data_IF_207634011643
#
_entry.id   IF_207634011643
#
_cell.length_a   1.000
_cell.length_b   1.000
_cell.length_c   1.000
_cell.angle_alpha   90.00
_cell.angle_beta   90.00
_cell.angle_gamma   90.00
#
_symmetry.space_group_name_H-M   'P 1'
#
loop_
_entity.id
_entity.type
_entity.pdbx_description
1 polymer ?
#
# COMPACT_ATOMS: atom_id res chain seq x y z
N UNK A 1 -17.05 58.85 14.36
CA UNK A 1 -16.72 57.70 13.54
C UNK A 1 -17.54 56.53 13.78
N UNK A 2 -17.75 55.81 12.36
CA UNK A 2 -19.14 55.25 12.31
C UNK A 2 -18.47 53.81 12.28
N UNK A 3 -19.30 52.82 13.30
CA UNK A 3 -19.26 51.54 13.66
C UNK A 3 -19.08 50.50 12.71
N UNK A 4 -19.43 50.87 11.26
CA UNK A 4 -19.31 50.31 9.65
C UNK A 4 -17.24 50.79 9.50
N UNK A 5 -16.68 51.64 9.71
CA UNK A 5 -15.52 52.13 9.47
C UNK A 5 -14.50 51.63 10.36
N UNK A 6 -15.04 51.09 11.81
CA UNK A 6 -14.30 49.87 12.55
C UNK A 6 -14.29 48.84 12.05
N UNK A 7 -15.47 48.18 11.42
CA UNK A 7 -15.39 47.02 11.50
C UNK A 7 -14.35 46.79 9.96
N UNK A 8 -14.36 47.83 9.03
CA UNK A 8 -13.61 47.70 7.41
C UNK A 8 -12.53 47.83 8.50
N UNK A 9 -11.64 48.10 8.85
CA UNK A 9 -10.26 48.28 9.65
C UNK A 9 -9.67 46.60 10.40
N UNK A 10 -11.30 46.81 11.21
CA UNK A 10 -10.63 45.25 12.19
C UNK A 10 -10.30 44.25 11.08
N UNK A 11 -11.70 44.43 9.78
CA UNK A 11 -11.58 42.74 8.81
C UNK A 11 -9.68 42.93 8.11
N UNK A 12 -9.00 44.23 7.67
CA UNK A 12 -8.17 45.05 7.49
C UNK A 12 -7.06 44.23 8.03
N UNK A 13 -6.99 44.45 8.84
CA UNK A 13 -5.89 44.51 10.14
C UNK A 13 -6.22 42.71 10.24
N UNK A 14 -7.23 41.66 10.14
CA UNK A 14 -7.12 40.18 10.06
C UNK A 14 -6.27 39.76 8.76
N UNK A 15 -6.32 40.35 7.97
CA UNK A 15 -5.51 40.11 6.33
C UNK A 15 -4.12 40.33 6.76
N UNK A 16 -3.68 41.64 7.47
CA UNK A 16 -2.26 41.67 7.97
C UNK A 16 -1.88 41.33 8.98
N UNK A 17 -2.26 39.78 9.62
CA UNK A 17 -1.73 39.06 10.22
C UNK A 17 -0.88 38.10 9.15
N UNK A 18 0.35 38.18 9.25
CA UNK A 18 1.19 37.46 8.59
C UNK A 18 1.17 35.62 9.29
N UNK A 19 0.38 35.23 8.47
CA UNK A 19 0.35 33.66 8.36
C UNK A 19 1.54 33.33 8.98
N UNK A 20 1.81 33.80 10.55
CA UNK A 20 2.62 33.14 10.82
C UNK A 20 3.02 31.82 11.14
N UNK A 21 3.86 31.38 10.14
CA UNK A 21 4.34 29.58 9.74
C UNK A 21 4.79 29.49 11.40
N UNK A 22 3.42 28.47 11.64
CA UNK A 22 3.83 27.91 13.15
C UNK A 22 4.84 27.27 12.50
N UNK A 23 6.12 26.50 13.27
CA UNK A 23 7.26 25.49 13.11
C UNK A 23 6.33 24.08 12.90
N UNK A 24 6.09 23.75 11.66
CA UNK A 24 5.62 22.07 11.83
C UNK A 24 7.06 21.52 11.42
N UNK A 25 6.98 20.68 12.33
CA UNK A 25 8.43 19.75 12.67
C UNK A 25 8.05 18.79 11.10
N UNK A 26 9.43 18.41 10.34
CA UNK A 26 9.32 17.85 9.35
C UNK A 26 8.48 16.12 10.06
N UNK A 27 8.01 15.37 9.57
CA UNK A 27 7.57 13.94 9.80
C UNK A 27 8.26 13.75 10.62
N UNK A 28 8.05 12.99 11.54
CA UNK A 28 8.54 12.28 12.36
C UNK A 28 7.67 10.87 12.67
N UNK A 29 8.57 9.58 13.11
CA UNK A 29 8.15 8.30 13.19
C UNK A 29 7.75 8.53 14.46
N UNK A 30 6.54 7.87 14.67
CA UNK A 30 5.74 7.23 16.18
C UNK A 30 6.94 6.21 16.85
N UNK A 31 6.50 5.97 17.71
CA UNK A 31 7.51 5.33 18.87
C UNK A 31 6.85 3.63 18.63
N UNK A 32 7.51 3.34 18.32
CA UNK A 32 7.26 1.74 17.80
C UNK A 32 7.35 1.41 16.52
N UNK A 33 7.82 2.37 15.65
CA UNK A 33 7.38 2.29 14.23
C UNK A 33 8.46 1.28 13.52
N UNK A 34 9.58 0.87 13.86
CA UNK A 34 10.09 -0.11 13.24
C UNK A 34 10.28 -1.40 13.84
N UNK A 35 9.28 -1.60 15.01
CA UNK A 35 8.64 -2.96 15.32
C UNK A 35 7.66 -3.27 14.08
N UNK A 36 6.80 -2.24 13.79
CA UNK A 36 5.32 -2.38 12.71
C UNK A 36 6.26 -2.60 10.98
N UNK A 37 7.22 -1.76 11.23
CA UNK A 37 7.96 -2.01 9.54
C UNK A 37 8.35 -3.62 9.62
N UNK A 38 9.12 -3.90 10.94
CA UNK A 38 9.69 -5.41 10.80
C UNK A 38 8.27 -6.58 10.57
N UNK A 39 7.45 -6.34 11.02
CA UNK A 39 6.08 -7.21 10.65
C UNK A 39 5.82 -7.05 9.47
N UNK A 40 5.28 -5.90 8.32
CA UNK A 40 4.62 -5.51 7.71
C UNK A 40 6.24 -5.89 6.45
N UNK A 41 7.21 -5.61 6.94
CA UNK A 41 8.28 -6.66 5.42
C UNK A 41 8.26 -8.11 5.57
N UNK A 42 7.99 -9.05 6.91
CA UNK A 42 7.65 -10.20 7.24
C UNK A 42 6.23 -10.55 6.08
N UNK A 43 5.21 -10.35 6.37
CA UNK A 43 4.30 -10.20 6.03
C UNK A 43 4.46 -10.14 4.29
N UNK A 44 5.04 -9.18 4.06
CA UNK A 44 5.53 -9.00 2.38
C UNK A 44 5.80 -10.29 1.88
N UNK A 45 7.19 -10.29 2.42
CA UNK A 45 7.96 -11.67 2.14
C UNK A 45 7.40 -12.84 2.27
N UNK A 46 6.69 -13.35 3.42
CA UNK A 46 5.74 -14.62 3.24
C UNK A 46 5.05 -14.18 2.18
N UNK A 47 4.32 -13.53 1.63
CA UNK A 47 2.82 -13.29 0.78
C UNK A 47 3.99 -13.59 -0.82
N UNK A 48 4.95 -13.09 -0.88
CA UNK A 48 6.09 -13.32 -1.99
C UNK A 48 6.22 -14.88 -2.05
N UNK A 49 6.58 -15.48 -1.12
CA UNK A 49 6.53 -17.08 -1.05
C UNK A 49 5.69 -17.65 -1.50
N UNK A 50 4.40 -17.54 -1.22
CA UNK A 50 3.17 -17.81 -0.99
C UNK A 50 2.74 -17.85 -2.68
N UNK A 51 3.15 -17.06 -3.35
CA UNK A 51 2.76 -16.52 -4.60
C UNK A 51 3.70 -17.18 -5.28
N UNK A 52 4.84 -17.35 -5.24
CA UNK A 52 6.19 -18.50 -6.13
C UNK A 52 4.97 -19.93 -5.58
N UNK A 53 5.08 -20.51 -4.46
CA UNK A 53 4.39 -21.82 -3.89
C UNK A 53 3.32 -22.15 -4.54
N UNK A 54 1.92 -21.55 -4.83
CA UNK A 54 1.32 -21.14 -5.76
C UNK A 54 1.92 -21.59 -7.42
N UNK A 55 2.62 -20.78 -7.48
CA UNK A 55 2.63 -20.95 -9.35
C UNK A 55 3.44 -22.16 -9.88
N UNK A 56 4.78 -22.45 -8.67
CA UNK A 56 4.78 -23.34 -9.14
C UNK A 56 4.86 -24.55 -8.43
N UNK A 57 4.07 -24.68 -7.70
CA UNK A 57 3.32 -25.82 -7.09
C UNK A 57 2.50 -26.42 -7.92
N UNK A 58 1.62 -25.37 -8.45
CA UNK A 58 0.16 -25.41 -9.32
C UNK A 58 1.09 -26.17 -10.92
N UNK A 59 2.21 -25.86 -11.16
CA UNK A 59 2.98 -26.42 -12.33
C UNK A 59 2.91 -27.90 -12.02
N UNK A 60 3.55 -28.14 -10.87
CA UNK A 60 3.57 -29.58 -10.40
C UNK A 60 2.18 -30.38 -10.29
N UNK A 61 1.11 -29.51 -9.69
CA UNK A 61 0.17 -30.46 -9.43
C UNK A 61 -0.45 -30.42 -11.44
N UNK A 62 -0.76 -29.82 -12.03
CA UNK A 62 -1.23 -29.69 -13.13
C UNK A 62 -0.62 -30.89 -14.45
N UNK A 63 1.20 -30.43 -13.93
CA UNK A 63 1.32 -31.68 -14.72
C UNK A 63 0.93 -33.19 -14.34
N UNK A 64 1.38 -33.57 -13.03
CA UNK A 64 1.32 -34.88 -12.13
C UNK A 64 -0.09 -35.09 -12.79
N UNK A 65 -1.18 -34.41 -12.48
CA UNK A 65 -2.82 -34.38 -12.73
C UNK A 65 -2.87 -35.14 -14.46
N UNK A 66 -1.96 -34.59 -14.89
CA UNK A 66 -2.19 -35.54 -16.51
C UNK A 66 -1.51 -36.15 -16.91
N UNK A 67 -0.59 -36.42 -16.18
CA UNK A 67 0.83 -37.94 -15.91
C UNK A 67 0.19 -38.96 -15.56
N UNK A 68 -0.87 -38.44 -14.48
CA UNK A 68 -1.51 -39.90 -13.62
C UNK A 68 -2.85 -39.70 -13.84
N UNK A 69 -3.33 -39.03 -15.26
CA UNK A 69 -4.57 -39.11 -15.11
C UNK A 69 -5.70 -38.79 -14.00
N UNK A 70 -4.96 -38.02 -13.40
CA UNK A 70 -5.89 -37.21 -11.94
C UNK A 70 -6.37 -36.35 -12.07
N UNK A 71 -7.49 -36.18 -12.85
CA UNK A 71 -8.70 -34.84 -13.91
C UNK A 71 -8.81 -33.68 -12.47
N UNK A 72 -8.77 -34.16 -11.67
CA UNK A 72 -8.99 -32.99 -10.08
C UNK A 72 -7.94 -32.29 -9.95
N UNK A 73 -6.56 -32.82 -9.84
CA UNK A 73 -5.08 -32.25 -9.49
C UNK A 73 -4.61 -31.46 -11.31
N UNK A 74 -5.16 -31.52 -12.04
CA UNK A 74 -4.56 -31.28 -13.09
C UNK A 74 -5.63 -30.14 -12.98
N UNK A 75 -6.59 -30.25 -12.80
CA UNK A 75 -7.68 -28.80 -12.95
C UNK A 75 -7.20 -27.82 -11.61
N UNK A 76 -7.22 -28.27 -10.48
CA UNK A 76 -7.00 -27.52 -8.90
C UNK A 76 -4.87 -26.78 -9.46
N UNK A 77 -4.28 -27.31 -10.01
CA UNK A 77 -2.97 -27.03 -10.80
C UNK A 77 -2.74 -25.74 -11.75
N UNK A 78 -3.81 -25.91 -12.68
CA UNK A 78 -4.27 -24.77 -13.32
C UNK A 78 -5.04 -23.62 -12.89
N UNK A 79 -5.72 -23.75 -11.92
CA UNK A 79 -6.17 -22.40 -11.17
C UNK A 79 -5.26 -21.96 -10.36
N UNK A 80 -4.05 -22.71 -9.49
CA UNK A 80 -3.51 -22.36 -8.56
C UNK A 80 -2.11 -21.27 -9.52
N UNK A 81 -2.10 -21.64 -10.79
CA UNK A 81 -1.27 -20.83 -12.07
C UNK A 81 -1.66 -19.37 -12.06
N UNK A 82 -3.00 -19.46 -12.41
CA UNK A 82 -3.76 -18.68 -12.99
C UNK A 82 -3.65 -17.47 -11.86
N UNK A 83 -4.45 -18.23 -10.69
CA UNK A 83 -4.57 -17.54 -9.09
C UNK A 83 -3.19 -16.65 -9.21
N UNK A 84 -2.09 -17.30 -8.66
CA UNK A 84 -0.71 -16.85 -8.55
C UNK A 84 -0.23 -15.49 -9.80
N UNK A 85 -0.73 -15.80 -10.54
CA UNK A 85 0.11 -14.54 -11.44
C UNK A 85 -1.22 -13.68 -11.20
N UNK A 86 -2.70 -13.55 -10.95
CA UNK A 86 -3.60 -12.64 -10.49
C UNK A 86 -2.96 -11.67 -9.28
N UNK A 87 -2.44 -12.66 -8.27
CA UNK A 87 -1.77 -12.57 -7.00
C UNK A 87 -0.63 -11.66 -7.00
N UNK A 88 0.30 -12.25 -8.32
CA UNK A 88 1.93 -10.98 -8.47
C UNK A 88 1.55 -10.19 -8.65
N UNK A 89 -0.07 -9.65 -10.18
CA UNK A 89 -0.04 -8.57 -10.82
C UNK A 89 -0.76 -7.82 -9.45
N UNK A 90 -1.57 -8.13 -8.63
CA UNK A 90 -2.16 -7.27 -7.65
C UNK A 90 -1.13 -6.93 -6.36
N UNK A 91 -0.06 -7.82 -6.14
CA UNK A 91 0.83 -7.77 -5.18
C UNK A 91 1.93 -6.81 -5.72
N UNK A 92 2.24 -7.00 -6.48
CA UNK A 92 3.33 -5.53 -7.77
C UNK A 92 2.71 -3.90 -7.88
N UNK A 93 1.24 -4.29 -8.31
CA UNK A 93 0.51 -2.98 -8.15
C UNK A 93 0.35 -2.42 -7.14
N UNK A 94 -0.01 -3.03 -5.73
CA UNK A 94 -0.55 -2.70 -4.75
C UNK A 94 0.16 -2.31 -4.29
N UNK A 95 1.65 -2.94 -4.11
CA UNK A 95 3.13 -2.24 -3.50
C UNK A 95 3.38 -0.68 -4.12
N UNK A 96 3.33 -0.68 -5.82
CA UNK A 96 3.91 0.51 -6.52
C UNK A 96 2.82 1.80 -5.99
N UNK A 97 1.36 1.49 -5.84
CA UNK A 97 0.49 2.41 -5.11
C UNK A 97 0.71 2.49 -4.59
N UNK A 98 0.80 1.91 -2.97
CA UNK A 98 1.15 2.47 -1.60
C UNK A 98 1.94 3.26 -1.46
N UNK A 99 3.68 2.86 -2.16
CA UNK A 99 4.93 3.78 -2.37
C UNK A 99 4.52 5.16 -2.93
N UNK A 100 4.12 5.36 -3.69
CA UNK A 100 3.65 6.57 -4.57
C UNK A 100 2.70 7.30 -3.75
N UNK A 101 1.77 7.03 -3.00
CA UNK A 101 1.00 7.81 -1.95
C UNK A 101 1.94 8.36 -0.89
N UNK A 102 2.42 7.00 -0.32
CA UNK A 102 3.63 7.47 0.73
C UNK A 102 5.10 8.82 0.28
N UNK A 103 4.98 8.49 -0.76
CA UNK A 103 6.36 9.19 -1.19
C UNK A 103 5.25 10.91 -1.30
N UNK A 104 4.87 10.88 -2.21
CA UNK A 104 3.35 12.29 -2.24
C UNK A 104 3.41 13.07 -0.95
N UNK A 105 3.25 12.02 0.40
CA UNK A 105 2.91 12.70 1.35
C UNK A 105 4.33 13.34 2.33
N UNK A 106 5.67 13.04 2.05
CA UNK A 106 6.44 13.49 2.40
C UNK A 106 7.41 14.67 1.56
#
# INVERSE_FOLDING_TARGET
MSVPHLLADSLAQVHVLPAQEIPNPGPQAPPGAGAIENVVSYVRWIAGICILGLFFGGIVAATAGRLWDHHGSGRLGARMIVGSLALAVLFGLGYTLVSQFAASAA
#
